data_IF_640565610854
#
_entry.id   IF_640565610854
#
_cell.length_a   1.000
_cell.length_b   1.000
_cell.length_c   1.000
_cell.angle_alpha   90.00
_cell.angle_beta   90.00
_cell.angle_gamma   90.00
#
_symmetry.space_group_name_H-M   'P 1'
#
loop_
_entity.id
_entity.type
_entity.pdbx_description
1 polymer ?
#
# COMPACT_ATOMS: atom_id res chain seq x y z
N UNK A 1 -25.07 -12.51 -20.41
CA UNK A 1 -24.33 -10.94 -20.09
C UNK A 1 -22.73 -10.86 -20.68
N UNK A 2 -22.95 -9.45 -21.06
CA UNK A 2 -21.92 -9.52 -21.44
C UNK A 2 -20.48 -8.85 -20.89
N UNK A 3 -19.34 -9.24 -20.61
CA UNK A 3 -18.53 -8.37 -19.30
C UNK A 3 -18.51 -7.60 -19.64
N UNK A 4 -18.13 -6.64 -18.56
CA UNK A 4 -17.72 -5.29 -18.51
C UNK A 4 -16.60 -5.08 -19.00
N UNK A 5 -16.66 -3.88 -19.25
CA UNK A 5 -15.41 -3.13 -19.98
C UNK A 5 -13.69 -3.62 -18.92
N UNK A 6 -14.37 -3.36 -17.46
CA UNK A 6 -13.08 -4.02 -16.28
C UNK A 6 -13.31 -5.43 -16.58
N UNK A 7 -14.19 -6.04 -16.89
CA UNK A 7 -13.97 -7.34 -17.00
C UNK A 7 -12.54 -8.11 -17.77
N UNK A 8 -13.51 -7.25 -19.26
CA UNK A 8 -12.20 -7.99 -20.03
C UNK A 8 -10.60 -7.45 -19.75
N UNK A 9 -10.57 -6.43 -19.28
CA UNK A 9 -9.45 -5.33 -18.92
C UNK A 9 -8.63 -6.40 -17.79
N UNK A 10 -9.55 -6.76 -16.75
CA UNK A 10 -8.26 -7.87 -15.73
C UNK A 10 -8.25 -9.11 -16.00
N UNK A 11 -9.02 -9.54 -17.63
CA UNK A 11 -8.56 -10.69 -18.31
C UNK A 11 -7.23 -10.80 -19.25
N UNK A 12 -7.17 -9.61 -19.90
CA UNK A 12 -6.19 -9.21 -20.83
C UNK A 12 -5.15 -8.77 -20.58
N UNK A 13 -5.28 -7.52 -19.34
CA UNK A 13 -3.64 -7.26 -19.17
C UNK A 13 -3.34 -8.21 -17.64
N UNK A 14 -1.98 -8.46 -17.94
CA UNK A 14 -1.26 -9.33 -17.38
C UNK A 14 -0.33 -8.42 -16.19
N UNK A 15 -1.23 -7.86 -15.11
CA UNK A 15 -0.12 -6.84 -14.55
C UNK A 15 0.99 -7.60 -13.46
N UNK A 16 1.14 -8.58 -13.83
CA UNK A 16 2.60 -9.76 -13.19
C UNK A 16 3.09 -10.59 -13.83
N UNK A 17 3.88 -10.39 -14.98
CA UNK A 17 4.34 -12.01 -15.49
C UNK A 17 4.35 -13.28 -15.22
N UNK A 18 4.78 -13.23 -13.95
CA UNK A 18 5.09 -14.21 -13.10
C UNK A 18 3.82 -14.76 -11.48
N UNK A 19 3.79 -16.07 -11.23
CA UNK A 19 3.52 -16.18 -9.89
C UNK A 19 4.16 -15.41 -8.98
N UNK A 20 5.60 -15.89 -8.89
CA UNK A 20 6.46 -15.16 -8.02
C UNK A 20 6.62 -13.88 -7.56
N UNK A 21 6.11 -12.92 -9.24
CA UNK A 21 5.96 -11.65 -9.06
C UNK A 21 5.28 -11.19 -8.07
N UNK A 22 3.71 -11.72 -8.64
CA UNK A 22 2.74 -11.50 -7.70
C UNK A 22 2.77 -11.84 -5.89
N UNK A 23 2.85 -13.00 -6.15
CA UNK A 23 3.03 -13.20 -4.57
C UNK A 23 4.36 -12.42 -3.71
N UNK A 24 5.24 -12.18 -4.29
CA UNK A 24 6.34 -11.05 -3.71
C UNK A 24 5.56 -9.80 -3.39
N UNK A 25 4.70 -9.00 -4.68
CA UNK A 25 3.97 -7.88 -4.51
C UNK A 25 2.99 -7.92 -2.77
N UNK A 26 1.91 -9.11 -3.00
CA UNK A 26 1.05 -9.62 -1.72
C UNK A 26 2.14 -9.60 -0.88
N UNK A 27 3.28 -10.33 -0.38
CA UNK A 27 3.77 -10.34 0.56
C UNK A 27 4.78 -9.11 1.12
N UNK A 28 5.24 -7.89 0.44
CA UNK A 28 5.58 -6.75 1.01
C UNK A 28 3.82 -5.97 1.10
N UNK A 29 3.00 -6.04 0.28
CA UNK A 29 1.74 -5.01 0.54
C UNK A 29 1.18 -5.73 2.34
N UNK A 30 1.49 -7.01 2.47
CA UNK A 30 0.95 -7.71 3.83
C UNK A 30 2.11 -7.34 5.17
N UNK A 31 3.28 -7.06 4.32
CA UNK A 31 4.52 -6.48 5.68
C UNK A 31 4.15 -4.83 6.19
N UNK A 32 3.80 -4.28 4.72
CA UNK A 32 3.29 -2.55 4.92
C UNK A 32 2.34 -3.06 5.75
N UNK A 33 1.03 -3.33 5.43
CA UNK A 33 0.23 -3.16 6.34
C UNK A 33 -0.02 -3.27 7.88
N UNK A 34 1.29 -4.49 8.36
CA UNK A 34 1.55 -5.26 9.60
C UNK A 34 2.59 -3.69 9.84
N UNK A 35 2.65 -2.91 9.27
CA UNK A 35 3.85 -2.08 9.58
C UNK A 35 5.05 -2.48 9.89
N UNK A 36 5.24 -4.04 9.55
CA UNK A 36 6.92 -4.49 9.79
C UNK A 36 7.60 -3.76 8.75
N UNK A 37 7.23 -3.14 7.27
CA UNK A 37 7.88 -2.25 6.86
C UNK A 37 7.52 -0.48 6.71
N UNK A 38 8.37 0.23 6.05
CA UNK A 38 7.10 1.57 5.95
C UNK A 38 7.43 1.51 4.18
N UNK A 39 6.26 2.74 4.13
CA UNK A 39 6.23 2.68 2.32
C UNK A 39 7.60 3.09 1.89
N UNK A 40 8.46 3.87 2.05
CA UNK A 40 9.61 4.11 1.14
C UNK A 40 10.19 2.50 0.99
N UNK A 41 10.53 2.00 2.32
CA UNK A 41 10.91 0.60 2.16
C UNK A 41 10.56 -0.38 1.10
N UNK A 42 8.91 -0.33 1.45
CA UNK A 42 8.47 -1.45 0.73
C UNK A 42 8.53 -0.83 -0.99
N UNK A 43 8.44 0.74 -1.14
CA UNK A 43 8.36 1.11 -2.83
C UNK A 43 10.12 0.52 -3.37
N UNK A 44 11.08 1.01 -2.43
CA UNK A 44 12.39 0.23 -2.62
C UNK A 44 12.44 -1.22 -3.31
N UNK A 45 12.03 -2.13 -2.16
CA UNK A 45 11.79 -3.43 -2.86
C UNK A 45 10.83 -3.27 -3.88
N UNK A 46 9.66 -3.07 -4.18
CA UNK A 46 9.00 -3.22 -5.48
C UNK A 46 9.44 -2.25 -6.43
N UNK A 47 10.48 -1.70 -6.39
CA UNK A 47 11.21 -0.67 -7.22
C UNK A 47 10.12 0.07 -7.78
N UNK A 48 9.14 0.83 -7.10
CA UNK A 48 8.51 1.73 -7.26
C UNK A 48 8.60 3.21 -6.89
N UNK A 49 8.18 4.25 -7.13
CA UNK A 49 8.28 5.72 -6.66
C UNK A 49 7.24 5.74 -5.47
N UNK A 50 7.85 6.05 -4.19
CA UNK A 50 6.72 5.82 -3.17
C UNK A 50 5.48 6.60 -3.45
N UNK A 51 5.15 7.91 -4.35
CA UNK A 51 4.13 8.17 -4.49
C UNK A 51 3.13 7.60 -5.62
N UNK A 52 3.57 6.56 -6.48
CA UNK A 52 3.26 5.96 -7.18
C UNK A 52 3.05 4.65 -6.67
N UNK A 53 3.23 4.12 -5.28
CA UNK A 53 2.76 3.12 -4.68
C UNK A 53 1.50 3.71 -4.18
N UNK A 54 1.37 4.78 -3.12
CA UNK A 54 0.14 5.33 -2.84
C UNK A 54 -0.91 5.24 -3.74
N UNK A 55 -0.88 5.66 -4.55
CA UNK A 55 -1.99 5.53 -5.93
C UNK A 55 -2.16 4.19 -5.98
N UNK A 56 -1.41 3.45 -5.86
CA UNK A 56 -1.69 1.92 -6.47
C UNK A 56 -2.66 1.47 -4.90
N UNK A 57 -2.29 1.74 -3.78
CA UNK A 57 -3.12 1.05 -2.76
C UNK A 57 -4.12 2.03 -2.59
N UNK A 58 -4.62 2.95 -3.06
CA UNK A 58 -5.78 4.22 -2.85
C UNK A 58 -6.74 3.26 -4.29
N UNK A 59 -6.02 3.13 -5.21
CA UNK A 59 -6.85 2.22 -6.55
C UNK A 59 -7.05 1.17 -5.78
N UNK A 60 -6.42 0.53 -4.80
CA UNK A 60 -6.98 -0.90 -4.28
C UNK A 60 -7.64 -0.54 -2.95
N UNK A 61 -8.24 0.82 -2.70
CA UNK A 61 -8.59 1.02 -1.80
C UNK A 61 -8.22 0.49 -0.40
N UNK A 62 -7.36 0.87 -0.56
CA UNK A 62 -6.33 0.36 0.76
C UNK A 62 -6.22 2.25 1.38
N UNK A 63 -6.39 2.05 2.69
CA UNK A 63 -6.47 3.39 3.46
C UNK A 63 -5.18 3.21 4.44
N UNK A 64 -4.16 4.17 3.24
CA UNK A 64 -2.60 3.92 4.60
C UNK A 64 -2.45 5.27 5.73
N UNK A 65 -2.63 5.19 6.75
CA UNK A 65 -1.75 6.32 7.30
C UNK A 65 -0.67 6.31 7.30
N UNK A 66 0.51 7.74 6.96
CA UNK A 66 1.39 6.94 8.18
C UNK A 66 1.99 7.44 9.25
N UNK A 67 0.72 8.18 9.92
CA UNK A 67 0.66 8.16 11.80
C UNK A 67 0.26 6.62 12.07
N UNK A 68 0.58 5.99 12.87
CA UNK A 68 0.56 4.95 13.42
C UNK A 68 -0.24 5.57 14.34
N UNK A 69 -1.68 4.31 14.97
CA UNK A 69 -2.79 5.18 15.97
C UNK A 69 -2.23 5.51 17.44
N UNK A 70 -1.39 4.85 17.58
CA UNK A 70 -0.42 5.86 18.86
C UNK A 70 0.10 6.98 18.67
N UNK A 71 0.27 7.52 17.41
CA UNK A 71 0.94 9.06 17.08
C UNK A 71 -0.09 9.77 17.21
N UNK A 72 -1.29 9.97 16.77
CA UNK A 72 -2.97 10.52 16.92
C UNK A 72 -2.90 10.39 18.51
N UNK A 73 -2.57 10.09 18.98
CA UNK A 73 -2.82 10.14 20.98
C UNK A 73 -1.98 11.83 21.44
N UNK A 74 -0.78 12.00 20.87
CA UNK A 74 -0.09 12.66 21.33
C UNK A 74 -0.58 14.01 19.99
N UNK A 75 -0.97 14.02 19.48
CA UNK A 75 -0.79 15.41 18.34
C UNK A 75 -2.60 15.88 18.81
N UNK A 76 -3.62 15.07 19.26
CA UNK A 76 -4.88 15.40 20.03
C UNK A 76 -5.06 15.63 21.41
N UNK A 77 -3.83 15.43 22.37
CA UNK A 77 -3.53 16.27 23.23
C UNK A 77 -2.34 16.77 23.15
N UNK A 78 -2.53 18.91 22.92
CA UNK A 78 -1.32 19.46 23.18
C UNK A 78 -1.00 19.56 24.52
N UNK A 79 0.29 18.62 24.77
CA UNK A 79 0.92 18.57 25.73
C UNK A 79 2.21 18.81 25.73
N UNK A 80 2.56 19.70 25.44
CA UNK A 80 4.52 19.97 25.13
C UNK A 80 4.83 19.03 26.63
N UNK A 81 5.99 18.51 26.04
CA UNK A 81 7.02 17.93 27.61
C UNK A 81 7.09 19.03 28.30
N UNK A 82 7.03 18.87 29.23
CA UNK A 82 7.17 19.23 30.90
C UNK A 82 8.37 18.63 31.44
N UNK A 83 9.86 19.48 30.75
CA UNK A 83 11.14 19.15 31.71
C UNK A 83 11.54 17.76 30.92
#
# INVERSE_FOLDING_TARGET
>A
MLPSIRQNIAAEVQLFNTLEEKENFLFILGALMMRLVSLQKASEILNIEPEAFLKVLDLMNIEFSFLARSDIQTERGGLKPQL
#
